data_IF_112622540481
#
_entry.id   IF_112622540481
#
_cell.length_a   1.000
_cell.length_b   1.000
_cell.length_c   1.000
_cell.angle_alpha   90.00
_cell.angle_beta   90.00
_cell.angle_gamma   90.00
#
_symmetry.space_group_name_H-M   'P 1'
#
loop_
_entity.id
_entity.type
_entity.pdbx_description
1 polymer ?
#
# COMPACT_ATOMS: atom_id res chain seq x y z
N UNK A 1 -19.79 0.48 3.07
CA UNK A 1 -19.22 -0.47 3.74
C UNK A 1 -17.18 0.53 3.55
N UNK A 2 -16.79 0.30 4.93
CA UNK A 2 -15.60 0.32 4.91
C UNK A 2 -14.70 -0.83 4.64
N UNK A 3 -13.89 -0.92 3.28
CA UNK A 3 -13.23 -1.84 2.59
C UNK A 3 -11.72 -1.59 3.20
N UNK A 4 -11.49 -2.99 3.47
CA UNK A 4 -9.70 -3.16 3.78
C UNK A 4 -9.51 -4.30 2.87
N UNK A 5 -7.79 -3.71 2.88
CA UNK A 5 -7.26 -4.54 1.69
C UNK A 5 -6.01 -5.47 2.28
N UNK A 6 -5.59 -6.14 2.68
CA UNK A 6 -4.57 -6.35 3.78
C UNK A 6 -3.47 -7.35 3.26
N UNK A 7 -3.35 -7.73 1.74
CA UNK A 7 -2.77 -8.62 1.34
C UNK A 7 -1.75 -7.90 -0.48
N UNK A 8 -1.29 -6.76 0.03
CA UNK A 8 -0.84 -5.93 -1.42
C UNK A 8 0.65 -6.43 -1.46
N UNK A 9 0.98 -6.95 -2.53
CA UNK A 9 2.23 -7.12 -3.24
C UNK A 9 2.95 -5.74 -4.38
N UNK A 10 3.82 -5.05 -3.74
CA UNK A 10 4.71 -3.80 -4.19
C UNK A 10 5.92 -4.36 -5.15
N UNK A 11 6.08 -3.22 -6.19
CA UNK A 11 7.25 -3.88 -6.95
C UNK A 11 8.47 -3.78 -5.94
N UNK A 12 8.58 -3.74 -4.68
CA UNK A 12 9.64 -4.07 -4.15
C UNK A 12 9.71 -6.03 -3.41
N UNK A 13 8.59 -6.62 -4.26
CA UNK A 13 8.96 -8.34 -4.04
C UNK A 13 8.16 -8.50 -5.57
N UNK A 14 7.07 -9.07 -5.68
CA UNK A 14 6.26 -9.74 -6.94
C UNK A 14 5.20 -8.93 -7.60
N UNK A 15 4.96 -7.58 -7.06
CA UNK A 15 3.40 -6.56 -7.05
C UNK A 15 4.83 -5.92 -8.69
N UNK A 16 3.20 -4.83 -9.25
CA UNK A 16 3.89 -4.32 -10.15
C UNK A 16 3.66 -2.61 -9.52
N UNK A 17 3.39 -2.48 -8.38
CA UNK A 17 3.28 -1.23 -8.44
C UNK A 17 3.88 -0.91 -6.86
N UNK A 18 4.38 0.60 -7.08
CA UNK A 18 5.29 1.21 -6.26
C UNK A 18 4.37 1.32 -5.07
N UNK A 19 4.67 1.31 -3.72
CA UNK A 19 3.70 1.79 -2.50
C UNK A 19 3.04 3.18 -2.33
N UNK A 20 3.63 4.29 -3.47
CA UNK A 20 2.83 5.77 -3.28
C UNK A 20 1.53 5.24 -4.33
N UNK A 21 2.34 4.34 -5.36
CA UNK A 21 1.00 4.02 -6.56
C UNK A 21 -0.02 3.37 -5.85
N UNK A 22 0.28 2.15 -4.81
CA UNK A 22 -0.98 1.24 -4.60
C UNK A 22 -1.58 2.29 -3.28
N UNK A 23 -1.28 2.79 -2.80
CA UNK A 23 -2.12 4.70 -1.82
C UNK A 23 -2.69 5.06 -2.83
N UNK A 24 -1.78 5.50 -3.84
CA UNK A 24 -3.10 6.73 -4.91
C UNK A 24 -4.35 5.79 -5.48
N UNK A 25 -4.19 4.60 -5.41
CA UNK A 25 -5.40 3.61 -5.99
C UNK A 25 -6.57 3.44 -4.98
N UNK A 26 -5.85 3.07 -3.54
CA UNK A 26 -6.61 2.45 -2.67
C UNK A 26 -7.52 3.96 -2.01
N UNK A 27 -7.28 5.04 -2.42
CA UNK A 27 -7.75 6.30 -2.04
C UNK A 27 -8.82 6.48 -2.96
N UNK A 28 -8.12 6.33 -4.43
CA UNK A 28 -9.40 6.09 -5.46
C UNK A 28 -10.69 5.78 -5.42
N UNK A 29 -10.46 4.53 -4.90
CA UNK A 29 -10.98 3.23 -4.97
C UNK A 29 -12.03 3.52 -3.12
N UNK A 30 -11.74 4.43 -2.52
CA UNK A 30 -12.28 4.27 -1.44
C UNK A 30 -11.96 3.55 -0.28
N UNK A 31 -10.80 2.74 -0.31
CA UNK A 31 -10.47 1.66 0.58
C UNK A 31 -10.04 2.70 1.64
N UNK A 32 -10.37 2.30 2.92
CA UNK A 32 -9.91 3.04 4.24
C UNK A 32 -8.82 2.59 4.85
N UNK A 33 -8.16 1.10 4.66
CA UNK A 33 -7.31 0.54 5.09
C UNK A 33 -6.52 -0.40 4.01
N UNK A 34 -5.01 -0.20 4.23
CA UNK A 34 -4.19 -1.66 3.32
C UNK A 34 -3.14 -2.02 4.12
N UNK A 35 -2.44 -2.96 3.99
CA UNK A 35 -0.99 -3.46 4.28
C UNK A 35 -0.78 -3.82 2.57
N UNK A 36 0.56 -3.31 2.64
CA UNK A 36 1.88 -4.38 2.13
C UNK A 36 2.19 -5.20 2.71
N UNK A 37 2.27 -6.65 1.99
CA UNK A 37 2.82 -7.87 2.66
C UNK A 37 3.89 -8.25 1.57
N UNK A 38 4.80 -7.64 1.39
CA UNK A 38 5.78 -7.73 0.57
C UNK A 38 6.31 -9.30 0.68
N UNK A 39 6.78 -10.09 0.10
CA UNK A 39 7.86 -11.55 -0.07
C UNK A 39 9.20 -11.03 0.97
N UNK A 40 9.30 -11.57 1.94
CA UNK A 40 10.31 -11.73 2.56
C UNK A 40 11.21 -10.39 2.79
N UNK A 41 10.63 -9.14 2.59
CA UNK A 41 10.96 -8.11 2.58
C UNK A 41 10.17 -6.97 3.02
N UNK A 42 10.90 -6.08 3.91
CA UNK A 42 10.04 -4.88 4.70
C UNK A 42 10.35 -3.64 3.53
N UNK A 43 11.43 -3.34 2.43
CA UNK A 43 11.72 -3.00 1.88
C UNK A 43 10.89 -1.63 1.72
N UNK A 44 10.00 -1.89 1.42
CA UNK A 44 8.30 -0.97 0.89
C UNK A 44 8.63 0.32 1.94
N UNK A 45 8.95 0.14 2.99
CA UNK A 45 8.55 1.08 4.46
C UNK A 45 9.15 1.95 4.32
N UNK A 46 10.41 2.07 3.77
CA UNK A 46 11.96 2.65 3.51
C UNK A 46 11.43 3.57 2.81
N UNK A 47 10.76 3.50 1.47
CA UNK A 47 10.16 4.32 0.65
C UNK A 47 9.88 5.70 1.38
N UNK A 48 8.38 5.31 1.54
CA UNK A 48 7.46 6.24 1.87
C UNK A 48 8.11 7.26 3.16
N UNK A 49 8.58 8.71 2.13
CA UNK A 49 8.83 9.58 3.31
C UNK A 49 7.12 10.77 3.94
N UNK A 50 6.34 10.30 3.29
CA UNK A 50 4.88 11.09 3.48
C UNK A 50 4.46 10.64 4.17
N UNK A 51 3.03 11.65 5.01
CA UNK A 51 1.97 10.97 6.09
C UNK A 51 0.83 11.45 4.90
N UNK A 52 -0.33 9.77 5.33
CA UNK A 52 -1.28 10.04 4.61
C UNK A 52 -2.54 9.60 5.15
N UNK A 53 -3.15 10.99 5.55
CA UNK A 53 -4.01 11.23 6.11
C UNK A 53 -5.65 10.31 6.30
N UNK A 54 -5.68 9.93 4.53
CA UNK A 54 -7.20 9.46 4.51
C UNK A 54 -6.74 7.95 4.14
N UNK A 55 -5.85 6.74 4.64
CA UNK A 55 -5.49 5.80 4.76
C UNK A 55 -5.09 5.34 5.69
N UNK A 56 -5.41 4.31 6.54
CA UNK A 56 -4.62 3.79 8.00
C UNK A 56 -4.99 2.83 8.03
#
# INVERSE_FOLDING_TARGET
MNYADLHIHSNYSDGNLAPEQIINLAQKAGVKSISITDHDSISSQYVINNEYEDII
#
